data_IF_286241608852
#
_entry.id   IF_286241608852
#
_cell.length_a   1.000
_cell.length_b   1.000
_cell.length_c   1.000
_cell.angle_alpha   90.00
_cell.angle_beta   90.00
_cell.angle_gamma   90.00
#
_symmetry.space_group_name_H-M   'P 1'
#
loop_
_entity.id
_entity.type
_entity.pdbx_description
1 polymer ?
#
# COMPACT_ATOMS: atom_id res chain seq x y z
N UNK A 1 25.39 24.04 4.50
CA UNK A 1 24.06 23.11 4.19
C UNK A 1 22.72 22.78 3.88
N UNK A 2 22.21 23.66 3.21
CA UNK A 2 20.61 23.95 2.91
C UNK A 2 20.10 22.50 3.61
N UNK A 3 19.37 21.90 4.45
CA UNK A 3 18.60 20.72 4.82
C UNK A 3 17.44 21.18 4.06
N UNK A 4 17.42 20.49 2.86
CA UNK A 4 15.54 20.21 2.18
C UNK A 4 15.48 18.67 2.40
N UNK A 5 13.86 19.00 2.84
CA UNK A 5 12.91 17.53 3.49
C UNK A 5 13.47 16.91 2.47
N UNK A 6 13.32 15.81 2.59
CA UNK A 6 13.09 14.35 1.39
C UNK A 6 11.89 14.49 0.92
N UNK A 7 10.83 14.64 1.12
CA UNK A 7 9.35 15.34 0.55
C UNK A 7 9.73 16.11 -0.33
N UNK A 8 10.15 17.08 -0.30
CA UNK A 8 10.68 17.93 -1.49
C UNK A 8 11.77 17.74 -2.13
N UNK A 9 12.90 16.87 -2.08
CA UNK A 9 13.83 16.33 -2.73
C UNK A 9 13.17 15.77 -3.67
N UNK A 10 12.28 14.37 -3.21
CA UNK A 10 11.17 13.42 -4.25
C UNK A 10 10.64 14.26 -5.06
N UNK A 11 9.53 15.14 -4.93
CA UNK A 11 8.73 15.65 -5.86
C UNK A 11 10.08 16.39 -6.88
N UNK A 12 10.85 17.05 -6.98
CA UNK A 12 12.12 18.20 -7.40
C UNK A 12 12.48 16.61 -8.34
N UNK A 13 12.41 15.81 -7.96
CA UNK A 13 13.24 14.67 -8.75
C UNK A 13 12.14 13.46 -9.51
N UNK A 14 11.11 13.77 -9.10
CA UNK A 14 10.02 13.37 -10.19
C UNK A 14 9.48 14.30 -11.41
N UNK A 15 9.92 15.32 -11.31
CA UNK A 15 9.89 16.23 -12.36
C UNK A 15 11.37 16.53 -13.16
N UNK A 16 12.72 15.99 -12.79
CA UNK A 16 13.93 16.00 -13.52
C UNK A 16 14.39 14.62 -14.17
N UNK A 17 13.22 13.93 -13.76
CA UNK A 17 13.33 12.18 -14.50
C UNK A 17 11.95 11.82 -15.14
N UNK A 18 12.14 10.56 -15.86
CA UNK A 18 10.98 10.35 -17.08
C UNK A 18 9.84 10.25 -16.15
N UNK A 19 8.61 10.56 -16.28
CA UNK A 19 8.10 10.34 -17.60
C UNK A 19 8.64 12.10 -17.95
N UNK A 20 7.98 13.59 -17.03
CA UNK A 20 8.11 14.93 -17.34
C UNK A 20 9.65 15.45 -17.81
N UNK A 21 11.16 14.82 -17.21
CA UNK A 21 12.46 14.90 -17.97
C UNK A 21 12.44 16.50 -18.15
N UNK A 22 12.34 17.47 -17.31
CA UNK A 22 11.98 18.76 -17.28
C UNK A 22 13.50 18.96 -17.51
N UNK A 23 13.54 20.33 -18.22
CA UNK A 23 14.78 21.36 -18.35
C UNK A 23 15.52 20.97 -16.71
N UNK A 24 16.87 21.18 -16.54
CA UNK A 24 17.49 21.31 -14.97
C UNK A 24 17.47 23.10 -15.02
N UNK A 25 17.57 23.35 -15.50
CA UNK A 25 17.69 25.37 -16.04
C UNK A 25 16.66 25.72 -15.64
N UNK A 26 15.35 25.66 -16.12
CA UNK A 26 14.17 25.60 -15.79
C UNK A 26 13.83 25.71 -14.53
N UNK A 27 13.89 24.31 -13.62
CA UNK A 27 13.50 23.91 -12.45
C UNK A 27 14.16 24.41 -11.64
N UNK A 28 15.65 24.76 -11.73
CA UNK A 28 16.92 25.49 -11.05
C UNK A 28 15.92 26.68 -10.87
N UNK A 29 15.76 27.44 -12.10
CA UNK A 29 14.65 29.27 -12.25
C UNK A 29 13.16 29.03 -11.26
N UNK A 30 12.88 28.15 -11.25
CA UNK A 30 11.47 27.86 -10.42
C UNK A 30 11.79 27.90 -9.06
N UNK A 31 12.71 26.71 -8.79
CA UNK A 31 12.62 26.20 -7.25
C UNK A 31 13.96 26.92 -6.39
N UNK A 32 14.66 27.44 -6.99
CA UNK A 32 15.72 28.52 -6.28
C UNK A 32 16.69 27.54 -5.84
N UNK A 33 16.84 26.34 -6.66
CA UNK A 33 18.13 25.39 -6.35
C UNK A 33 19.01 25.82 -7.43
N UNK A 34 20.28 25.70 -7.18
CA UNK A 34 21.09 25.39 -7.96
C UNK A 34 21.45 24.43 -8.61
N UNK A 35 21.60 24.68 -10.45
CA UNK A 35 21.60 23.34 -11.24
C UNK A 35 22.56 22.15 -10.63
N UNK A 36 23.66 22.77 -10.49
CA UNK A 36 24.73 21.46 -9.52
C UNK A 36 24.10 20.88 -8.46
N UNK A 37 23.36 21.26 -8.43
CA UNK A 37 22.80 20.31 -6.67
C UNK A 37 21.51 19.66 -7.40
N UNK A 38 21.04 20.21 -8.44
CA UNK A 38 20.08 19.24 -8.71
C UNK A 38 20.62 18.51 -10.31
N UNK A 39 21.66 18.21 -10.83
CA UNK A 39 22.25 17.59 -11.02
C UNK A 39 23.20 16.44 -10.39
N UNK A 40 23.45 17.18 -9.23
CA UNK A 40 24.19 15.74 -8.26
C UNK A 40 22.65 14.73 -7.61
N UNK A 41 21.76 15.35 -7.47
CA UNK A 41 20.51 14.89 -7.27
C UNK A 41 20.27 14.16 -8.15
N UNK A 42 19.58 14.07 -9.40
CA UNK A 42 19.59 13.42 -10.61
C UNK A 42 20.42 12.48 -10.51
N UNK A 43 22.02 12.59 -10.60
CA UNK A 43 22.86 11.61 -10.76
C UNK A 43 22.67 10.54 -9.70
N UNK A 44 22.83 10.89 -8.59
CA UNK A 44 22.34 10.00 -7.06
C UNK A 44 21.03 9.49 -7.35
N UNK A 45 20.24 9.43 -8.00
CA UNK A 45 18.59 9.34 -7.90
C UNK A 45 18.46 7.94 -9.43
N UNK A 46 20.12 8.09 -10.03
CA UNK A 46 19.63 7.04 -11.28
C UNK A 46 20.57 6.14 -10.96
N UNK A 47 21.63 6.18 -9.91
CA UNK A 47 22.49 5.36 -9.40
C UNK A 47 21.83 4.43 -8.24
N UNK A 48 20.99 4.60 -7.61
CA UNK A 48 20.22 4.20 -6.50
C UNK A 48 18.97 3.49 -7.44
N UNK A 49 19.16 2.12 -7.30
CA UNK A 49 18.19 0.97 -7.83
C UNK A 49 16.96 1.33 -7.59
N UNK A 50 15.93 1.85 -8.52
CA UNK A 50 14.70 1.88 -8.36
C UNK A 50 13.92 1.51 -7.05
N UNK A 51 13.97 1.57 -5.97
CA UNK A 51 13.01 1.29 -5.02
C UNK A 51 12.14 2.45 -4.70
N UNK A 52 11.03 2.21 -5.99
CA UNK A 52 9.99 2.94 -5.41
C UNK A 52 10.11 4.51 -6.62
N UNK A 53 10.47 4.85 -7.60
CA UNK A 53 10.17 5.84 -8.42
C UNK A 53 8.88 5.52 -8.34
N UNK A 54 8.01 6.46 -7.61
CA UNK A 54 6.62 6.62 -7.12
C UNK A 54 6.02 7.33 -8.32
N UNK A 55 5.56 6.16 -9.01
CA UNK A 55 4.50 6.36 -9.93
C UNK A 55 3.49 7.08 -9.67
N UNK A 56 3.06 7.62 -9.94
CA UNK A 56 1.71 9.09 -10.42
C UNK A 56 0.58 8.00 -10.84
N UNK A 57 -0.48 8.21 -10.32
CA UNK A 57 -1.59 7.63 -11.44
C UNK A 57 -2.22 8.00 -12.49
N UNK A 58 -1.69 9.28 -13.01
CA UNK A 58 -1.40 9.93 -14.32
C UNK A 58 -0.47 9.00 -15.18
N UNK A 59 0.89 9.04 -14.40
CA UNK A 59 1.71 8.13 -15.47
C UNK A 59 1.43 6.90 -15.50
N UNK A 60 1.02 6.36 -14.57
CA UNK A 60 0.68 4.71 -14.52
C UNK A 60 -0.62 4.61 -15.49
N UNK A 61 -1.55 5.30 -15.65
CA UNK A 61 -2.37 4.84 -16.49
C UNK A 61 -1.53 5.01 -17.92
N UNK A 62 -1.04 6.63 -18.36
CA UNK A 62 -0.30 6.87 -19.42
C UNK A 62 0.08 5.74 -20.24
N UNK A 63 1.33 5.10 -18.98
CA UNK A 63 1.94 3.83 -19.68
C UNK A 63 1.19 2.61 -20.03
N UNK A 64 -0.17 2.10 -19.03
CA UNK A 64 -1.22 1.26 -19.29
C UNK A 64 -1.39 1.98 -20.85
N UNK A 65 -2.17 3.25 -21.70
CA UNK A 65 -2.36 3.48 -22.44
C UNK A 65 -1.11 3.28 -23.43
N UNK A 66 0.12 3.65 -23.81
CA UNK A 66 1.28 3.49 -24.60
C UNK A 66 1.35 2.10 -25.12
N UNK A 67 1.07 0.73 -24.31
CA UNK A 67 1.14 -0.37 -23.74
C UNK A 67 -0.18 -1.07 -24.17
N UNK A 68 -1.17 -0.37 -24.47
CA UNK A 68 -2.64 -1.11 -24.76
C UNK A 68 -2.26 -1.66 -26.22
N UNK A 69 -1.74 -1.21 -26.75
CA UNK A 69 -1.20 -1.70 -28.55
C UNK A 69 -0.23 -2.22 -28.96
N UNK A 70 0.78 -2.64 -27.90
CA UNK A 70 1.68 -3.42 -28.33
C UNK A 70 1.85 -4.46 -27.94
N UNK A 71 2.35 -5.45 -28.69
CA UNK A 71 2.65 -6.61 -28.36
C UNK A 71 3.38 -7.47 -26.97
N UNK A 72 3.50 -8.45 -26.73
CA UNK A 72 4.36 -9.08 -25.18
C UNK A 72 5.76 -8.74 -25.52
N UNK A 73 6.12 -8.69 -26.77
CA UNK A 73 7.66 -8.66 -26.90
C UNK A 73 8.06 -6.56 -26.94
N UNK A 74 6.90 -6.25 -27.63
CA UNK A 74 7.21 -4.46 -27.21
C UNK A 74 7.21 -4.08 -25.83
N UNK A 75 5.98 -4.69 -25.12
CA UNK A 75 5.74 -4.28 -24.10
C UNK A 75 6.57 -3.98 -23.05
N UNK A 76 7.38 -5.71 -23.32
CA UNK A 76 8.43 -5.76 -22.45
C UNK A 76 9.66 -5.09 -22.39
N UNK A 77 9.89 -4.77 -24.07
CA UNK A 77 11.07 -3.74 -24.40
C UNK A 77 10.86 -2.29 -23.91
N UNK A 78 9.70 -1.96 -23.71
CA UNK A 78 9.20 -0.57 -23.21
C UNK A 78 9.02 -0.61 -21.73
N UNK A 79 8.74 -1.58 -21.44
CA UNK A 79 8.89 -1.97 -19.97
C UNK A 79 10.52 -1.57 -19.09
N UNK A 80 11.68 -2.50 -19.88
CA UNK A 80 13.19 -2.41 -19.73
C UNK A 80 13.04 -0.48 -19.91
N UNK A 81 12.80 -0.45 -20.90
CA UNK A 81 12.99 1.34 -21.09
C UNK A 81 12.52 2.50 -20.23
N UNK A 82 11.54 2.19 -19.46
CA UNK A 82 10.80 2.64 -18.46
C UNK A 82 11.21 2.40 -16.72
N UNK A 83 12.26 1.23 -16.77
CA UNK A 83 12.08 0.81 -15.64
C UNK A 83 11.20 0.10 -14.48
N UNK A 84 10.50 -0.65 -15.88
CA UNK A 84 9.05 -1.31 -15.03
C UNK A 84 9.33 -2.95 -15.53
N UNK A 85 8.76 -3.40 -14.47
CA UNK A 85 8.38 -4.66 -14.87
C UNK A 85 6.95 -4.98 -15.54
N UNK A 86 6.93 -6.31 -16.60
CA UNK A 86 5.58 -6.65 -17.13
C UNK A 86 4.47 -7.15 -15.84
N UNK A 87 5.11 -7.60 -15.14
CA UNK A 87 4.34 -7.67 -14.26
C UNK A 87 3.42 -6.50 -13.30
N UNK A 88 4.25 -5.29 -13.03
CA UNK A 88 3.86 -3.88 -12.28
C UNK A 88 2.42 -3.51 -13.94
N UNK A 89 2.67 -3.45 -14.79
CA UNK A 89 1.90 -3.10 -15.95
C UNK A 89 0.28 -3.99 -15.50
N UNK A 90 0.35 -5.27 -15.38
CA UNK A 90 -0.75 -6.26 -15.13
C UNK A 90 -1.00 -5.94 -14.28
N UNK A 91 -0.71 -5.53 -12.63
CA UNK A 91 -0.93 -5.13 -11.70
C UNK A 91 -2.03 -3.99 -11.89
N UNK A 92 -1.28 -3.02 -12.68
CA UNK A 92 -2.11 -1.83 -12.65
C UNK A 92 -3.48 -1.95 -13.31
N UNK A 93 -3.22 -2.62 -15.05
CA UNK A 93 -4.34 -3.25 -15.77
C UNK A 93 -5.59 -4.26 -14.91
N UNK A 94 -5.13 -4.65 -14.57
CA UNK A 94 -6.74 -5.59 -13.27
C UNK A 94 -6.97 -4.85 -12.14
N UNK A 95 -6.25 -3.72 -11.68
CA UNK A 95 -6.56 -2.51 -10.57
C UNK A 95 -7.50 -1.52 -11.53
N UNK A 96 -7.33 -1.20 -12.86
CA UNK A 96 -8.39 -0.22 -13.61
C UNK A 96 -9.28 -1.23 -13.86
N UNK A 97 -9.46 -2.49 -14.32
CA UNK A 97 -10.19 -2.93 -14.57
C UNK A 97 -11.38 -3.20 -13.47
N UNK A 98 -11.06 -3.52 -12.12
CA UNK A 98 -11.53 -3.85 -11.08
C UNK A 98 -12.21 -2.20 -10.56
N UNK A 99 -11.52 -1.50 -10.44
CA UNK A 99 -12.08 -0.17 -10.58
C UNK A 99 -13.33 0.09 -11.09
N UNK A 100 -13.14 -0.23 -12.86
CA UNK A 100 -14.22 0.07 -13.60
C UNK A 100 -15.28 -0.87 -13.95
N UNK A 101 -15.38 -2.15 -13.10
CA UNK A 101 -16.01 -2.46 -13.20
C UNK A 101 -17.27 -2.57 -12.64
N UNK A 102 -18.49 -3.18 -13.20
CA UNK A 102 -19.89 -2.43 -12.24
C UNK A 102 -20.11 -3.22 -11.17
N UNK A 103 -20.09 -2.66 -10.18
CA UNK A 103 -21.01 -3.52 -8.79
C UNK A 103 -21.74 -4.14 -9.06
N UNK A 104 -22.57 -4.94 -10.44
CA UNK A 104 -23.30 -6.32 -10.37
C UNK A 104 -22.24 -7.46 -11.18
N UNK A 105 -21.02 -7.18 -11.65
CA UNK A 105 -20.00 -8.05 -12.02
C UNK A 105 -19.15 -8.26 -10.94
N UNK A 106 -18.65 -7.91 -10.32
CA UNK A 106 -17.69 -8.02 -8.95
C UNK A 106 -18.64 -8.54 -7.54
N UNK A 107 -20.42 -8.28 -7.76
CA UNK A 107 -21.13 -9.09 -6.82
C UNK A 107 -21.30 -10.73 -6.77
N UNK A 108 -20.61 -11.63 -6.47
CA UNK A 108 -21.05 -12.94 -5.95
C UNK A 108 -22.46 -12.67 -5.59
N UNK A 109 -23.60 -13.55 -5.79
CA UNK A 109 -25.14 -13.53 -6.20
C UNK A 109 -25.28 -13.23 -5.14
N UNK A 110 -26.65 -12.19 -5.39
CA UNK A 110 -27.48 -11.56 -3.70
C UNK A 110 -27.70 -13.06 -2.72
N UNK A 111 -27.61 -14.09 -3.07
CA UNK A 111 -27.54 -15.57 -2.25
C UNK A 111 -26.34 -15.79 -1.79
N UNK A 112 -25.02 -15.47 -2.29
CA UNK A 112 -23.95 -15.81 -1.52
C UNK A 112 -23.49 -14.71 -0.16
N UNK A 113 -23.87 -13.47 -0.57
CA UNK A 113 -23.88 -12.20 0.53
C UNK A 113 -24.74 -12.65 1.39
N UNK A 114 -25.93 -13.26 1.26
CA UNK A 114 -26.91 -13.51 2.09
C UNK A 114 -26.32 -14.55 3.30
N UNK A 115 -25.89 -15.56 2.48
CA UNK A 115 -25.42 -16.44 2.90
C UNK A 115 -23.96 -16.36 4.17
N UNK A 116 -23.01 -15.56 3.96
CA UNK A 116 -21.87 -14.75 4.15
C UNK A 116 -21.98 -13.94 5.40
N UNK A 117 -23.59 -13.26 4.94
CA UNK A 117 -24.09 -12.68 6.65
C UNK A 117 -24.53 -13.45 7.45
N UNK A 118 -24.92 -14.59 7.25
CA UNK A 118 -25.59 -15.04 8.51
C UNK A 118 -24.49 -16.07 8.73
N UNK A 119 -23.46 -16.26 8.09
CA UNK A 119 -21.98 -17.20 9.01
C UNK A 119 -21.78 -16.00 9.99
N UNK A 120 -21.14 -14.94 9.21
CA UNK A 120 -20.67 -13.41 10.28
C UNK A 120 -21.48 -13.58 11.31
N UNK A 121 -22.97 -13.58 11.67
CA UNK A 121 -23.68 -13.28 12.74
C UNK A 121 -23.73 -14.60 13.16
N UNK A 122 -23.76 -15.65 13.57
CA UNK A 122 -22.93 -16.65 13.71
C UNK A 122 -22.06 -17.41 14.67
N UNK A 123 -21.11 -16.47 14.05
CA UNK A 123 -19.61 -16.62 14.34
C UNK A 123 -19.35 -15.48 15.52
N UNK A 124 -19.75 -14.05 15.42
CA UNK A 124 -20.19 -13.45 16.16
C UNK A 124 -20.96 -13.65 17.35
N UNK A 125 -22.00 -14.56 17.31
CA UNK A 125 -22.68 -14.76 18.70
C UNK A 125 -21.67 -16.09 19.31
N UNK A 126 -21.20 -16.13 18.55
CA UNK A 126 -20.45 -17.97 18.60
C UNK A 126 -19.24 -16.88 20.40
N UNK A 127 -18.39 -16.26 19.25
CA UNK A 127 -17.65 -15.24 19.92
C UNK A 127 -18.17 -14.46 21.92
N UNK A 128 -19.00 -14.12 21.37
CA UNK A 128 -19.60 -13.48 22.18
C UNK A 128 -19.95 -14.52 23.52
N UNK A 129 -20.59 -15.35 23.32
CA UNK A 129 -20.85 -16.43 24.25
C UNK A 129 -19.37 -17.03 24.95
N UNK A 130 -18.20 -17.19 24.32
CA UNK A 130 -16.96 -17.63 24.86
C UNK A 130 -16.16 -16.47 25.62
N UNK A 131 -16.46 -15.30 24.79
CA UNK A 131 -15.76 -14.27 25.68
C UNK A 131 -16.75 -14.15 27.29
N UNK A 132 -17.83 -14.19 27.21
CA UNK A 132 -18.66 -14.37 28.28
C UNK A 132 -18.02 -15.88 29.47
N UNK A 133 -17.96 -16.93 29.02
CA UNK A 133 -17.16 -18.07 29.47
C UNK A 133 -16.17 -17.42 29.89
N UNK A 134 -14.89 -16.76 29.24
CA UNK A 134 -13.84 -16.37 29.70
C UNK A 134 -14.20 -15.03 30.72
N UNK A 135 -14.79 -14.29 30.63
CA UNK A 135 -15.54 -13.18 31.89
C UNK A 135 -15.45 -13.95 33.09
N UNK A 136 -16.32 -15.02 33.09
CA UNK A 136 -16.40 -15.62 34.15
C UNK A 136 -15.32 -16.39 34.62
N UNK A 137 -14.76 -16.69 33.81
CA UNK A 137 -13.24 -17.69 34.41
C UNK A 137 -12.09 -17.08 35.43
N UNK A 138 -12.19 -15.59 34.44
CA UNK A 138 -11.45 -14.67 34.99
C UNK A 138 -11.61 -13.65 36.53
N UNK A 139 -13.26 -13.68 36.15
CA UNK A 139 -13.74 -13.54 37.72
C UNK A 139 -13.10 -14.41 38.71
N UNK A 140 -13.50 -15.89 38.56
CA UNK A 140 -13.51 -16.87 39.89
C UNK A 140 -12.00 -17.02 39.79
N UNK A 141 -10.97 -16.55 38.48
CA UNK A 141 -9.46 -16.40 39.39
C UNK A 141 -8.91 -15.12 39.87
N UNK A 142 -10.18 -14.23 39.55
CA UNK A 142 -9.40 -13.17 40.72
C UNK A 142 -9.96 -12.96 42.13
N UNK A 143 -11.24 -13.36 41.99
CA UNK A 143 -11.75 -14.04 43.28
C UNK A 143 -10.89 -15.26 43.78
N UNK A 144 -10.52 -15.85 43.68
CA UNK A 144 -9.64 -17.01 43.96
C UNK A 144 -8.67 -16.21 44.84
N UNK A 145 -7.87 -15.78 43.62
CA UNK A 145 -6.75 -14.50 43.99
C UNK A 145 -6.66 -13.69 44.96
N UNK A 146 -7.50 -13.10 45.52
CA UNK A 146 -8.10 -12.40 46.40
C UNK A 146 -8.34 -12.65 47.82
N UNK A 147 -8.85 -14.34 47.82
CA UNK A 147 -9.23 -14.77 48.71
C UNK A 147 -7.81 -15.46 49.15
N UNK A 148 -6.99 -15.96 48.59
CA UNK A 148 -5.97 -16.21 48.88
C UNK A 148 -4.52 -15.28 49.52
N UNK A 149 -4.61 -14.45 49.48
CA UNK A 149 -4.38 -12.99 49.48
C UNK A 149 -4.93 -12.73 51.14
N UNK A 150 -6.10 -12.88 51.13
CA UNK A 150 -6.73 -12.58 52.85
C UNK A 150 -6.34 -13.44 53.57
N UNK A 151 -6.39 -14.98 53.30
CA UNK A 151 -6.21 -16.10 54.00
C UNK A 151 -5.25 -17.10 53.39
N UNK A 152 -3.59 -16.52 54.10
CA UNK A 152 -2.69 -17.10 53.59
C UNK A 152 -2.32 -18.11 54.07
N UNK A 153 -3.10 -19.44 54.21
CA UNK A 153 -2.65 -21.11 54.57
C UNK A 153 -3.65 -21.81 54.42
N UNK A 154 -4.62 -22.01 53.53
CA UNK A 154 -5.37 -23.30 53.09
C UNK A 154 -5.35 -23.63 51.88
N UNK A 155 -4.36 -23.73 51.12
CA UNK A 155 -4.30 -24.41 49.76
C UNK A 155 -3.43 -25.59 49.72
N UNK A 156 -3.46 -26.35 50.91
CA UNK A 156 -2.65 -27.54 50.71
C UNK A 156 -3.45 -29.07 51.63
N UNK A 157 -4.73 -29.09 51.18
CA UNK A 157 -5.27 -30.48 51.45
C UNK A 157 -6.23 -31.04 50.41
#
# INVERSE_FOLDING_TARGET
>A
MARYSQATKDRILGRLLPPESAAIEQLAKEVGISVSTLERWRAEALTTPARGRAWSAAARWEALVATAALDEHATSAWCRQHGLYPTQLDVWRQGALDALADPQEARATPQATQADKRRIQELERDLLRKDRALAETTALLVLAKKLSAILPGQADA
#
